data_IF_920324069149
#
_entry.id   IF_920324069149
#
_cell.length_a   1.000
_cell.length_b   1.000
_cell.length_c   1.000
_cell.angle_alpha   90.00
_cell.angle_beta   90.00
_cell.angle_gamma   90.00
#
_symmetry.space_group_name_H-M   'P 1'
#
loop_
_entity.id
_entity.type
_entity.pdbx_description
1 polymer ?
#
# COMPACT_ATOMS: atom_id res chain seq x y z
N UNK A 1 -12.30 -19.15 13.49
CA UNK A 1 -12.17 -17.52 13.88
C UNK A 1 -10.78 -17.43 13.33
N UNK A 2 -10.42 -16.78 12.28
CA UNK A 2 -8.75 -16.13 11.63
C UNK A 2 -8.07 -15.47 12.49
N UNK A 3 -6.96 -15.21 12.32
CA UNK A 3 -5.88 -14.38 12.95
C UNK A 3 -6.56 -12.90 13.03
N UNK A 4 -6.46 -12.50 14.39
CA UNK A 4 -6.76 -11.14 14.30
C UNK A 4 -5.71 -10.19 13.82
N UNK A 5 -5.46 -9.53 12.69
CA UNK A 5 -4.75 -8.76 12.14
C UNK A 5 -4.72 -7.22 12.49
N UNK A 6 -4.24 -7.33 13.71
CA UNK A 6 -4.29 -5.97 14.94
C UNK A 6 -3.50 -4.87 13.64
N UNK A 7 -3.73 -3.43 13.26
CA UNK A 7 -2.88 -2.93 12.80
C UNK A 7 -1.12 -2.47 12.59
N UNK A 8 -1.07 -2.80 14.51
CA UNK A 8 0.38 -2.87 15.01
C UNK A 8 0.99 -3.87 14.52
N UNK A 9 0.23 -4.91 13.92
CA UNK A 9 0.73 -6.36 13.71
C UNK A 9 1.09 -6.25 12.33
N UNK A 10 0.82 -5.24 11.69
CA UNK A 10 0.95 -5.54 9.76
C UNK A 10 2.30 -4.86 9.44
N UNK A 11 2.81 -5.15 8.50
CA UNK A 11 4.10 -4.31 8.07
C UNK A 11 3.74 -2.84 7.38
N UNK A 12 4.83 -2.58 7.14
CA UNK A 12 5.09 -1.10 7.38
C UNK A 12 4.52 -0.39 6.28
N UNK A 13 4.72 -1.52 5.24
CA UNK A 13 3.94 -1.51 3.74
C UNK A 13 2.32 -1.15 4.08
N UNK A 14 2.68 -2.20 4.89
CA UNK A 14 0.72 -2.14 4.52
C UNK A 14 0.20 -0.94 5.16
N UNK A 15 0.77 -0.33 6.37
CA UNK A 15 0.47 0.50 7.26
C UNK A 15 0.28 1.83 5.95
N UNK A 16 1.43 2.26 5.58
CA UNK A 16 1.94 3.18 5.01
C UNK A 16 0.58 3.22 3.62
N UNK A 17 0.39 2.02 3.26
CA UNK A 17 -0.53 2.85 2.06
C UNK A 17 -2.25 2.50 2.52
N UNK A 18 -2.39 1.48 3.61
CA UNK A 18 -4.07 2.36 4.23
C UNK A 18 -3.90 3.55 4.80
N UNK A 19 -2.63 4.26 5.53
CA UNK A 19 -2.78 6.12 5.57
C UNK A 19 -3.30 6.78 4.01
N UNK A 20 -2.58 5.89 3.38
CA UNK A 20 -2.67 6.86 1.73
C UNK A 20 -3.70 6.86 0.76
N UNK A 21 -4.42 5.51 1.08
CA UNK A 21 -5.98 5.28 0.51
C UNK A 21 -7.00 6.36 1.73
N UNK A 22 -6.70 6.22 2.65
CA UNK A 22 -7.63 6.57 3.87
C UNK A 22 -7.48 8.60 3.24
N UNK A 23 -6.33 8.87 3.46
CA UNK A 23 -6.00 9.97 3.01
C UNK A 23 -6.82 10.86 1.79
N UNK A 24 -6.83 9.76 0.39
CA UNK A 24 -7.10 10.15 -0.62
C UNK A 24 -8.29 10.31 -0.66
N UNK A 25 -8.91 9.03 0.27
CA UNK A 25 -10.73 9.05 0.35
C UNK A 25 -11.40 10.10 0.89
N UNK A 26 -10.70 10.56 1.95
CA UNK A 26 -10.60 11.38 3.18
C UNK A 26 -11.29 12.66 2.69
N UNK A 27 -10.33 13.15 1.05
CA UNK A 27 -10.10 14.42 0.51
C UNK A 27 -10.75 14.07 -0.85
N UNK A 28 -11.99 13.12 -1.04
CA UNK A 28 -11.87 13.01 -2.48
C UNK A 28 -13.17 13.98 -3.20
N UNK A 29 -13.81 14.74 -2.12
CA UNK A 29 -14.34 15.89 -2.52
C UNK A 29 -14.16 17.47 -2.50
N UNK A 30 -11.79 17.22 -2.50
CA UNK A 30 -11.51 18.49 -3.01
C UNK A 30 -10.90 18.28 -4.13
N UNK A 31 -10.07 16.92 -4.10
CA UNK A 31 -9.66 16.37 -5.29
C UNK A 31 -9.38 15.04 -5.44
N UNK A 32 -9.57 14.96 -6.99
CA UNK A 32 -9.64 13.36 -7.38
C UNK A 32 -7.96 13.26 -7.45
N UNK A 33 -8.15 11.71 -7.00
CA UNK A 33 -6.69 10.99 -7.04
C UNK A 33 -6.63 9.79 -7.57
N UNK A 34 -5.64 9.67 -8.50
CA UNK A 34 -5.35 8.29 -9.38
C UNK A 34 -3.92 7.76 -8.25
N UNK A 35 -4.11 6.20 -8.34
CA UNK A 35 -2.78 5.54 -7.44
C UNK A 35 -2.76 4.37 -8.33
N UNK A 36 -1.32 4.47 -8.41
CA UNK A 36 -0.78 3.33 -8.92
C UNK A 36 -0.02 3.11 -8.34
N UNK A 37 0.29 1.41 -8.20
CA UNK A 37 1.34 0.79 -6.90
C UNK A 37 1.86 -0.40 -7.83
N UNK A 38 3.23 -0.53 -7.62
CA UNK A 38 3.72 -1.55 -8.08
C UNK A 38 4.96 -2.41 -7.17
N UNK A 39 5.17 -3.23 -7.26
CA UNK A 39 5.98 -4.21 -6.41
C UNK A 39 7.16 -4.49 -7.18
N UNK A 40 8.58 -4.32 -7.40
CA UNK A 40 9.57 -4.29 -7.79
C UNK A 40 10.52 -5.43 -6.86
N UNK A 41 10.99 -6.52 -7.16
CA UNK A 41 12.05 -7.28 -6.92
C UNK A 41 13.51 -6.54 -7.61
N UNK A 42 14.44 -6.41 -6.41
CA UNK A 42 16.31 -6.45 -7.82
C UNK A 42 16.33 -7.55 -6.88
N UNK A 43 17.29 -8.49 -7.93
CA UNK A 43 17.91 -9.55 -7.47
C UNK A 43 18.85 -9.34 -9.00
N UNK A 44 20.53 -9.32 -8.53
CA UNK A 44 21.55 -8.99 -9.34
C UNK A 44 21.58 -8.50 -10.30
N UNK A 45 21.27 -7.37 -9.98
CA UNK A 45 21.05 -6.07 -11.19
C UNK A 45 19.73 -6.62 -12.06
N UNK A 46 18.84 -7.27 -11.55
CA UNK A 46 17.34 -7.82 -12.88
C UNK A 46 16.59 -7.45 -11.72
N UNK A 47 15.38 -6.45 -12.26
CA UNK A 47 13.95 -6.00 -11.81
C UNK A 47 13.43 -7.29 -12.76
N UNK A 48 12.56 -7.51 -11.49
CA UNK A 48 11.17 -8.68 -11.65
C UNK A 48 10.50 -7.74 -11.26
N UNK A 49 8.73 -7.89 -11.86
CA UNK A 49 8.04 -7.79 -12.03
C UNK A 49 6.63 -8.56 -10.78
N UNK A 50 6.43 -8.14 -9.44
CA UNK A 50 6.13 -8.95 -8.28
C UNK A 50 4.18 -9.03 -8.18
N UNK A 51 3.59 -7.79 -8.71
CA UNK A 51 2.32 -7.92 -8.99
C UNK A 51 1.55 -8.62 -10.46
#
# INVERSE_FOLDING_TARGET
SGPEFTAEKMGLNYRALSDLFHLSKSRENLVSYTIGIQMVEIYNEKARDLL
#
